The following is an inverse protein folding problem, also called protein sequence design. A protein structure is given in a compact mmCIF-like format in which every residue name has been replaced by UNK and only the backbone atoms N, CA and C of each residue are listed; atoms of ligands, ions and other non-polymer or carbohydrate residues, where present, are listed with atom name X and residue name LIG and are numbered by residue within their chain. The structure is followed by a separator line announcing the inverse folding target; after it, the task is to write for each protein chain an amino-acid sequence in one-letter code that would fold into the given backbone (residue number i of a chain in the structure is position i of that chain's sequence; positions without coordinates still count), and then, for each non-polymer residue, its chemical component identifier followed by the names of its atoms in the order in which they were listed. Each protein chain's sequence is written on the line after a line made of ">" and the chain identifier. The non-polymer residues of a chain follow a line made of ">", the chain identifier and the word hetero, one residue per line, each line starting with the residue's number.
data_IF_666475680893
#
_entry.id   IF_666475680893
#
_cell.length_a   1.000
_cell.length_b   1.000
_cell.length_c   1.000
_cell.angle_alpha   90.00
_cell.angle_beta   90.00
_cell.angle_gamma   90.00
#
_symmetry.space_group_name_H-M   'P 1'
#
loop_
_entity.id
_entity.type
_entity.pdbx_description
1 polymer ?
#
# COMPACT_ATOMS: atom_id res chain seq x y z
N UNK A 1 -2.39 -6.39 17.46
CA UNK A 1 -2.08 -7.34 18.07
C UNK A 1 -0.72 -7.63 17.97
N UNK A 2 0.42 -7.71 18.38
CA UNK A 2 1.76 -7.21 17.60
C UNK A 2 2.40 -8.57 17.98
N UNK A 3 2.62 -9.34 16.82
CA UNK A 3 3.39 -10.85 16.78
C UNK A 3 4.37 -10.71 17.58
N UNK A 4 4.34 -11.60 18.36
CA UNK A 4 5.12 -12.47 19.24
C UNK A 4 6.56 -12.98 18.88
N UNK A 5 7.71 -12.43 19.21
CA UNK A 5 8.87 -12.91 18.03
C UNK A 5 9.37 -14.69 18.40
N UNK A 6 9.05 -15.38 17.06
CA UNK A 6 8.94 -16.88 16.54
C UNK A 6 8.01 -17.13 16.57
N UNK A 7 6.85 -16.14 16.08
CA UNK A 7 5.87 -16.25 15.21
C UNK A 7 5.63 -16.52 13.33
N UNK A 8 5.22 -17.40 12.69
CA UNK A 8 5.12 -17.10 11.80
C UNK A 8 4.07 -15.90 11.43
N UNK A 9 4.83 -15.11 10.13
CA UNK A 9 3.80 -14.04 9.62
C UNK A 9 2.43 -14.96 8.96
N UNK A 10 1.37 -14.88 9.36
CA UNK A 10 0.53 -15.15 9.19
C UNK A 10 -0.65 -14.37 7.41
N UNK A 11 -0.08 -12.92 7.24
CA UNK A 11 -0.47 -12.01 6.33
C UNK A 11 0.31 -11.29 6.62
N UNK A 12 0.25 -10.38 5.52
CA UNK A 12 1.49 -9.12 4.46
C UNK A 12 0.68 -8.11 5.17
N UNK A 13 -0.22 -7.78 6.01
CA UNK A 13 -1.06 -6.85 6.66
C UNK A 13 -0.36 -5.97 7.40
N UNK A 14 -0.35 -4.67 7.66
CA UNK A 14 0.67 -3.60 8.22
C UNK A 14 0.72 -3.79 9.59
N UNK A 15 -0.56 -4.68 10.20
CA UNK A 15 -0.97 -4.75 11.38
C UNK A 15 -0.30 -6.34 12.13
N UNK A 16 -0.21 -7.11 11.49
CA UNK A 16 0.32 -8.49 11.38
C UNK A 16 2.02 -8.51 10.79
N UNK A 17 2.57 -7.60 10.87
CA UNK A 17 4.37 -7.96 10.67
C UNK A 17 5.24 -7.00 11.92
N UNK A 18 6.33 -7.88 11.91
CA UNK A 18 7.04 -7.92 12.64
C UNK A 18 7.93 -6.45 12.58
N UNK A 19 7.17 -4.87 13.04
CA UNK A 19 8.14 -4.09 12.34
C UNK A 19 9.85 -3.68 12.69
N UNK A 20 9.57 -4.71 14.41
CA UNK A 20 11.54 -4.48 15.03
C UNK A 20 12.40 -5.12 14.29
N UNK A 21 11.63 -6.56 13.27
CA UNK A 21 13.08 -7.35 12.81
C UNK A 21 13.38 -6.00 11.28
N UNK A 22 14.21 -5.85 11.52
CA UNK A 22 15.39 -5.38 10.00
C UNK A 22 14.49 -5.72 8.70
N UNK A 23 14.66 -7.16 8.33
CA UNK A 23 14.11 -7.54 7.14
C UNK A 23 13.01 -7.18 6.52
N UNK A 24 11.93 -7.49 7.63
CA UNK A 24 10.53 -7.22 7.45
C UNK A 24 10.25 -5.81 7.14
N UNK A 25 10.83 -4.89 8.01
CA UNK A 25 10.67 -3.58 7.84
C UNK A 25 11.02 -3.18 6.53
N UNK A 26 12.35 -3.39 5.93
CA UNK A 26 12.65 -3.08 4.92
C UNK A 26 11.94 -3.85 3.37
N UNK A 27 12.19 -4.66 3.39
CA UNK A 27 11.14 -5.20 2.98
C UNK A 27 9.89 -4.68 1.89
N UNK A 28 8.86 -4.60 3.50
CA UNK A 28 7.67 -4.07 3.17
C UNK A 28 7.52 -2.55 3.57
N UNK A 29 8.46 -1.87 4.08
CA UNK A 29 8.65 -0.50 3.46
C UNK A 29 8.64 -0.34 2.31
N UNK A 30 9.83 -0.68 1.40
CA UNK A 30 9.48 -0.78 -0.22
C UNK A 30 8.09 -1.15 -0.69
N UNK A 31 7.85 -2.07 -0.34
CA UNK A 31 6.76 -2.76 -0.88
C UNK A 31 5.68 -1.54 -0.88
N UNK A 32 5.34 -1.29 0.45
CA UNK A 32 3.95 0.01 0.74
C UNK A 32 4.32 0.66 0.07
N UNK A 33 5.72 1.42 -0.09
CA UNK A 33 5.98 2.60 -1.09
C UNK A 33 5.48 2.39 -2.26
N UNK A 34 6.09 1.56 -3.39
CA UNK A 34 5.40 1.12 -4.59
C UNK A 34 4.20 0.85 -4.99
N UNK A 35 3.44 0.05 -3.78
CA UNK A 35 1.91 0.07 -4.02
C UNK A 35 1.73 1.34 -4.06
N UNK A 36 1.93 2.31 -2.91
CA UNK A 36 1.87 3.89 -2.60
C UNK A 36 1.35 4.61 -4.06
N UNK A 37 2.91 4.41 -4.99
CA UNK A 37 2.97 4.68 -5.84
C UNK A 37 2.07 4.85 -7.27
N UNK A 38 1.71 2.97 -7.23
CA UNK A 38 1.06 2.86 -8.38
C UNK A 38 -0.42 3.10 -7.89
N UNK A 39 -0.83 2.70 -6.47
CA UNK A 39 -2.17 3.10 -6.66
C UNK A 39 -2.46 4.55 -6.53
N UNK A 40 -1.82 5.72 -6.15
CA UNK A 40 -1.44 7.06 -6.61
C UNK A 40 -2.17 7.03 -8.10
N UNK A 41 -0.96 6.66 -8.60
CA UNK A 41 -1.40 6.75 -9.92
C UNK A 41 -2.49 6.64 -11.12
N UNK A 42 -3.10 5.67 -10.47
CA UNK A 42 -4.37 4.57 -10.54
C UNK A 42 -5.49 5.80 -10.23
N UNK A 43 -5.29 5.95 -9.21
CA UNK A 43 -6.42 6.92 -8.41
C UNK A 43 -6.61 8.19 -9.14
N UNK A 44 -5.32 9.01 -9.46
CA UNK A 44 -5.57 9.90 -10.78
C UNK A 44 -6.15 9.65 -11.65
N UNK A 45 -5.61 8.66 -12.41
CA UNK A 45 -6.07 8.06 -13.77
C UNK A 45 -8.21 8.06 -13.62
N UNK A 46 -7.71 7.27 -12.98
CA UNK A 46 -9.81 7.12 -12.35
C UNK A 46 -10.32 8.38 -11.73
N UNK A 47 -9.79 9.37 -11.30
CA UNK A 47 -10.78 10.81 -11.25
C UNK A 47 -10.41 11.63 -11.79
N UNK A 48 -9.20 11.46 -12.33
CA UNK A 48 -9.61 12.66 -13.86
C UNK A 48 -10.51 12.14 -14.83
N UNK A 49 -10.52 10.72 -15.41
CA UNK A 49 -11.36 10.40 -16.09
C UNK A 49 -12.66 10.48 -15.77
N UNK A 50 -13.33 10.24 -14.74
CA UNK A 50 -14.89 10.55 -14.00
C UNK A 50 -14.60 11.91 -14.12
N UNK A 51 -13.94 12.42 -13.73
CA UNK A 51 -14.42 14.25 -13.93
C UNK A 51 -14.76 14.79 -14.80
N UNK A 52 -13.54 14.27 -16.68
CA UNK A 52 -13.76 14.69 -17.56
C UNK A 52 -15.24 14.05 -18.36
N UNK A 53 -15.15 12.84 -17.27
CA UNK A 53 -16.80 12.57 -17.98
C UNK A 53 -18.42 13.37 -17.87
N UNK A 54 -17.52 14.01 -16.52
CA UNK A 54 -19.30 15.21 -15.49
C UNK A 54 -18.77 16.28 -15.77
N UNK A 55 -17.74 16.67 -16.60
CA UNK A 55 -17.66 17.70 -17.22
C UNK A 55 -16.98 18.14 -18.88
N UNK A 56 -17.57 17.01 -19.65
CA UNK A 56 -17.19 17.17 -21.15
C UNK A 56 -16.48 19.23 -21.44
N UNK A 57 -15.60 18.94 -21.42
CA UNK A 57 -15.20 20.25 -22.59
C UNK A 57 -15.57 20.43 -23.71
N UNK A 58 -16.28 21.48 -24.48
CA UNK A 58 -17.22 21.69 -25.43
C UNK A 58 -16.23 22.17 -26.48
#
# INVERSE_FOLDING_TARGET
>A
MWMIHGETVQSSLPQDLPWWQPDHAIFFGVLYAVLGVIGTGMAVAIFKSWWDTLHPRH
#
